data_IF_820369084765
#
_entry.id   IF_820369084765
#
_cell.length_a   1.000
_cell.length_b   1.000
_cell.length_c   1.000
_cell.angle_alpha   90.00
_cell.angle_beta   90.00
_cell.angle_gamma   90.00
#
_symmetry.space_group_name_H-M   'P 1'
#
loop_
_entity.id
_entity.type
_entity.pdbx_description
1 polymer ?
#
# COMPACT_ATOMS: atom_id res chain seq x y z
N UNK A 1 5.72 17.27 -6.71
CA UNK A 1 7.32 17.16 -6.32
C UNK A 1 7.86 16.99 -7.45
N UNK A 2 9.23 17.16 -7.59
CA UNK A 2 10.17 17.21 -8.54
C UNK A 2 10.67 15.72 -8.82
N UNK A 3 10.69 15.04 -10.24
CA UNK A 3 11.10 14.07 -10.12
C UNK A 3 12.54 13.48 -10.03
N UNK A 4 13.06 14.53 -9.90
CA UNK A 4 14.44 14.90 -9.41
C UNK A 4 14.34 14.26 -7.93
N UNK A 5 13.86 14.91 -7.37
CA UNK A 5 13.88 15.09 -5.71
C UNK A 5 13.11 13.25 -5.44
N UNK A 6 12.18 13.12 -6.09
CA UNK A 6 11.85 11.76 -5.65
C UNK A 6 12.76 10.67 -5.98
N UNK A 7 13.63 10.62 -6.99
CA UNK A 7 14.90 9.67 -7.30
C UNK A 7 15.50 9.84 -6.25
N UNK A 8 16.31 11.02 -5.76
CA UNK A 8 17.09 11.28 -4.53
C UNK A 8 16.33 10.54 -3.29
N UNK A 9 15.07 11.04 -3.15
CA UNK A 9 14.51 10.49 -1.46
C UNK A 9 14.32 8.71 -1.64
N UNK A 10 14.12 7.79 -2.91
CA UNK A 10 13.83 6.73 -3.23
C UNK A 10 15.30 6.32 -3.00
N UNK A 11 16.28 6.73 -3.26
CA UNK A 11 17.53 6.19 -3.65
C UNK A 11 18.13 5.92 -2.05
N UNK A 12 17.84 7.31 -1.48
CA UNK A 12 18.05 6.96 0.32
C UNK A 12 17.65 6.63 0.62
N UNK A 13 16.03 6.53 0.37
CA UNK A 13 15.31 5.34 1.54
C UNK A 13 15.42 3.89 1.28
N UNK A 14 16.21 3.30 -0.05
CA UNK A 14 16.23 1.99 -0.15
C UNK A 14 18.18 1.71 0.32
N UNK A 15 18.66 2.24 0.48
CA UNK A 15 20.30 2.60 1.04
C UNK A 15 19.82 2.57 2.70
N UNK A 16 19.06 3.38 3.81
CA UNK A 16 18.55 3.43 4.75
C UNK A 16 17.73 2.15 5.19
N UNK A 17 16.48 1.29 4.62
CA UNK A 17 16.34 0.19 4.56
C UNK A 17 17.05 -0.87 4.26
N UNK A 18 18.18 -0.89 3.52
CA UNK A 18 18.76 -2.02 3.34
C UNK A 18 20.03 -2.21 4.64
N UNK A 19 20.07 -0.92 5.24
CA UNK A 19 21.08 -0.98 6.39
C UNK A 19 20.19 -1.30 7.73
N UNK A 20 19.17 -0.93 7.91
CA UNK A 20 17.85 -0.71 9.00
C UNK A 20 17.59 -3.39 8.72
N UNK A 21 17.64 -3.45 7.61
CA UNK A 21 17.41 -4.78 7.46
C UNK A 21 19.30 -5.72 7.89
N UNK A 22 19.67 -5.07 7.65
CA UNK A 22 21.29 -5.88 8.01
C UNK A 22 21.78 -5.43 9.33
N UNK A 23 21.03 -4.45 9.96
CA UNK A 23 21.50 -4.28 11.32
C UNK A 23 20.41 -5.08 12.10
N UNK A 24 19.15 -4.95 12.09
CA UNK A 24 18.15 -5.80 13.20
C UNK A 24 18.43 -7.43 12.30
N UNK A 25 18.97 -8.14 11.30
CA UNK A 25 19.31 -9.69 10.90
C UNK A 25 20.89 -9.70 11.73
N UNK A 26 21.47 -8.98 12.23
CA UNK A 26 23.06 -9.48 12.89
C UNK A 26 23.87 -9.64 11.56
N UNK A 27 23.89 -9.06 10.14
CA UNK A 27 24.73 -8.83 9.21
C UNK A 27 25.44 -8.17 8.96
N UNK A 28 26.69 -8.31 8.36
CA UNK A 28 27.73 -7.16 8.16
C UNK A 28 27.26 -6.20 6.80
N UNK A 29 27.93 -4.83 7.35
CA UNK A 29 27.25 -4.07 6.33
C UNK A 29 27.14 -3.95 5.22
N UNK A 30 25.96 -3.75 4.47
CA UNK A 30 25.58 -3.78 3.12
C UNK A 30 26.34 -3.39 2.37
N UNK A 31 26.73 -3.90 1.46
CA UNK A 31 27.98 -2.83 -0.11
C UNK A 31 27.25 -2.43 -0.25
N UNK A 32 28.14 -1.32 -1.39
CA UNK A 32 27.70 -0.16 -2.36
C UNK A 32 26.74 -1.24 -3.57
N UNK A 33 25.84 -0.35 -4.07
CA UNK A 33 25.25 -0.59 -5.22
C UNK A 33 23.83 -0.05 -5.71
N UNK A 34 23.37 -0.09 -6.54
CA UNK A 34 22.45 0.56 -7.35
C UNK A 34 21.63 0.01 -6.48
N UNK A 35 20.37 0.73 -6.99
CA UNK A 35 18.65 0.87 -6.22
C UNK A 35 18.71 -1.07 -6.40
N UNK A 36 18.15 -0.93 -7.70
CA UNK A 36 17.89 -2.31 -8.19
C UNK A 36 18.89 -3.70 -7.70
N UNK A 37 19.80 -3.64 -7.11
CA UNK A 37 21.08 -4.25 -6.33
C UNK A 37 20.51 -4.47 -5.04
N UNK A 38 20.47 -3.54 -4.55
CA UNK A 38 20.46 -3.42 -3.02
C UNK A 38 18.74 -3.71 -2.46
N UNK A 39 17.62 -3.90 -4.24
CA UNK A 39 15.76 -4.61 -3.88
C UNK A 39 16.42 -5.46 -4.14
N UNK A 40 16.92 -6.10 -4.72
CA UNK A 40 17.29 -7.83 -4.69
C UNK A 40 18.09 -8.50 -4.19
N UNK A 41 18.97 -7.62 -3.14
CA UNK A 41 19.55 -8.28 -1.91
C UNK A 41 18.33 -8.37 -0.76
N UNK A 42 17.72 -7.07 -0.68
CA UNK A 42 16.05 -7.07 0.36
C UNK A 42 15.57 -7.97 -0.39
N UNK A 43 14.95 -8.88 -1.18
CA UNK A 43 14.22 -9.79 -1.72
C UNK A 43 14.97 -10.99 -1.44
N UNK A 44 16.27 -11.41 -1.24
CA UNK A 44 17.15 -12.58 -0.73
C UNK A 44 16.66 -12.81 0.88
N UNK A 45 16.31 -11.78 1.28
CA UNK A 45 16.23 -11.69 2.46
C UNK A 45 15.06 -12.07 3.14
N UNK A 46 14.24 -12.27 2.35
CA UNK A 46 12.59 -12.43 2.82
C UNK A 46 12.01 -13.38 3.66
N UNK A 47 12.59 -14.31 3.26
CA UNK A 47 12.52 -16.15 4.59
C UNK A 47 13.05 -15.52 5.82
N UNK A 48 13.84 -14.26 5.75
CA UNK A 48 14.65 -14.50 7.04
C UNK A 48 13.75 -13.34 7.86
N UNK A 49 13.34 -12.29 6.92
CA UNK A 49 11.94 -11.32 7.68
C UNK A 49 11.15 -11.69 8.01
N UNK A 50 10.72 -12.45 7.05
CA UNK A 50 9.32 -13.24 7.62
C UNK A 50 9.17 -13.61 8.93
N UNK A 51 10.43 -14.33 9.69
CA UNK A 51 10.66 -14.47 10.94
C UNK A 51 10.25 -13.42 12.35
N UNK A 52 10.75 -12.00 11.71
CA UNK A 52 10.06 -10.84 12.72
C UNK A 52 9.27 -10.25 12.25
N UNK A 53 7.96 -10.66 12.26
CA UNK A 53 6.82 -9.37 12.01
C UNK A 53 6.98 -8.27 12.24
N UNK A 54 7.65 -7.17 13.06
CA UNK A 54 8.06 -5.85 13.18
C UNK A 54 8.63 -6.07 12.35
N UNK A 55 9.89 -6.10 11.51
CA UNK A 55 10.72 -6.27 10.67
C UNK A 55 10.05 -6.42 9.38
N UNK A 56 9.03 -7.10 9.49
CA UNK A 56 8.59 -7.68 7.99
C UNK A 56 7.12 -6.15 7.42
N UNK A 57 7.07 -6.07 8.72
CA UNK A 57 5.89 -4.99 8.58
C UNK A 57 6.27 -3.78 8.20
N UNK A 58 7.69 -3.29 8.93
CA UNK A 58 8.39 -2.22 8.48
C UNK A 58 8.57 -1.88 7.28
N UNK A 59 9.53 -3.36 6.71
CA UNK A 59 9.76 -3.18 5.32
C UNK A 59 8.83 -3.13 4.30
N UNK A 60 7.75 -3.64 4.50
CA UNK A 60 6.36 -3.66 3.76
C UNK A 60 5.90 -1.80 3.61
N UNK A 61 5.74 -1.73 5.06
CA UNK A 61 5.24 0.06 4.73
C UNK A 61 6.19 0.70 4.29
N UNK A 62 7.56 1.13 3.76
CA UNK A 62 8.72 1.64 3.69
C UNK A 62 8.46 1.26 1.96
N UNK A 63 8.61 0.08 1.42
CA UNK A 63 8.36 -0.28 -0.12
C UNK A 63 7.45 0.57 -0.26
N UNK A 64 6.23 0.25 -0.01
CA UNK A 64 5.13 0.66 -0.05
C UNK A 64 4.95 2.22 -0.27
N UNK A 65 5.68 2.78 0.49
CA UNK A 65 5.69 4.56 0.91
C UNK A 65 6.43 4.89 -0.30
N UNK A 66 7.73 4.17 -0.97
CA UNK A 66 8.43 4.32 -1.68
C UNK A 66 7.78 4.33 -3.22
N UNK A 67 7.16 3.00 -3.35
CA UNK A 67 6.39 2.61 -4.66
C UNK A 67 5.42 4.09 -4.65
N UNK A 68 4.64 4.20 -3.91
CA UNK A 68 3.59 5.37 -4.02
C UNK A 68 4.67 6.51 -4.43
N UNK A 69 5.53 7.06 -4.15
CA UNK A 69 6.39 8.23 -4.43
C UNK A 69 6.73 8.32 -5.52
N UNK A 70 7.29 6.94 -6.16
CA UNK A 70 7.09 7.05 -7.90
C UNK A 70 6.14 7.22 -8.48
N UNK A 71 5.05 6.31 -8.06
CA UNK A 71 3.77 6.71 -8.75
C UNK A 71 3.27 8.30 -8.61
N UNK A 72 3.00 8.75 -7.69
CA UNK A 72 3.02 10.11 -7.63
C UNK A 72 4.23 11.07 -8.46
N UNK A 73 5.29 10.50 -8.67
CA UNK A 73 6.03 11.20 -9.45
C UNK A 73 6.31 11.53 -10.82
N UNK A 74 5.38 10.19 -11.44
CA UNK A 74 5.47 9.57 -12.89
C UNK A 74 4.03 9.98 -13.08
N UNK A 75 3.34 10.69 -12.55
CA UNK A 75 1.79 10.63 -13.12
C UNK A 75 0.96 10.12 -13.17
N UNK A 76 1.44 8.58 -12.89
CA UNK A 76 0.69 6.94 -12.65
C UNK A 76 -0.76 7.81 -11.93
N UNK A 77 -2.07 7.19 -12.19
CA UNK A 77 -2.77 7.34 -11.26
C UNK A 77 -2.95 5.51 -11.04
N UNK A 78 -2.77 5.98 -9.43
CA UNK A 78 -2.94 4.73 -8.81
C UNK A 78 -4.14 3.37 -9.51
N UNK A 79 -3.64 2.31 -9.69
CA UNK A 79 -4.81 1.15 -10.30
C UNK A 79 -5.91 1.25 -9.15
N UNK A 80 -7.06 1.95 -9.40
CA UNK A 80 -7.95 1.61 -8.55
C UNK A 80 -8.99 0.27 -9.15
N UNK A 81 -9.28 -0.63 -8.34
CA UNK A 81 -9.70 -1.80 -8.46
C UNK A 81 -11.43 -1.84 -7.67
N UNK A 82 -12.91 -1.80 -8.74
CA UNK A 82 -14.07 -1.75 -8.46
C UNK A 82 -13.99 -3.00 -7.80
N UNK A 83 -14.42 -3.06 -6.34
CA UNK A 83 -15.07 -3.93 -5.50
C UNK A 83 -16.76 -4.08 -6.00
N UNK A 84 -16.96 -5.14 -5.85
CA UNK A 84 -18.93 -6.00 -6.67
C UNK A 84 -19.90 -5.10 -4.79
N UNK A 85 -19.46 -5.54 -3.72
CA UNK A 85 -20.18 -5.31 -2.86
C UNK A 85 -20.71 -3.71 -2.75
N UNK A 86 -21.28 -3.63 -1.81
CA UNK A 86 -21.89 -1.88 -1.11
C UNK A 86 -21.64 -2.55 -0.04
N UNK A 87 -20.93 -0.55 0.16
CA UNK A 87 -20.03 -0.15 1.14
C UNK A 87 -21.78 -0.45 2.43
N UNK A 88 -21.31 -1.14 3.39
CA UNK A 88 -21.78 -0.90 4.52
C UNK A 88 -22.32 0.11 5.31
N UNK A 89 -21.58 1.41 5.00
CA UNK A 89 -22.59 2.86 5.86
C UNK A 89 -22.79 3.56 4.71
N UNK A 90 -23.19 3.19 3.59
CA UNK A 90 -24.29 4.14 2.81
C UNK A 90 -24.51 3.17 1.48
N UNK A 91 -24.67 1.76 1.55
CA UNK A 91 -25.04 0.87 1.10
C UNK A 91 -24.88 1.33 -0.54
N UNK A 92 -23.93 2.07 -1.10
CA UNK A 92 -23.64 2.30 -2.15
C UNK A 92 -22.61 1.05 -2.90
N UNK A 93 -22.81 1.02 -4.60
CA UNK A 93 -21.81 0.47 -4.91
C UNK A 93 -20.70 1.03 -5.40
N UNK A 94 -19.79 1.63 -4.66
CA UNK A 94 -18.77 2.59 -4.84
C UNK A 94 -17.51 2.12 -3.63
N UNK A 95 -17.78 1.22 -3.29
CA UNK A 95 -16.03 0.44 -2.89
C UNK A 95 -15.30 0.14 -3.82
N UNK A 96 -13.98 0.62 -3.68
CA UNK A 96 -12.82 0.34 -4.45
C UNK A 96 -11.49 0.14 -3.59
N UNK A 97 -10.82 -0.44 -4.06
CA UNK A 97 -9.60 -0.65 -3.56
C UNK A 97 -8.19 0.03 -4.18
N UNK A 98 -7.07 -0.07 -3.05
CA UNK A 98 -6.32 1.39 -3.40
C UNK A 98 -5.50 0.57 -3.42
N UNK A 99 -4.33 -0.62 -4.15
CA UNK A 99 -3.39 -1.47 -3.83
C UNK A 99 -2.21 -0.73 -3.34
N UNK A 100 -1.67 0.57 -4.07
CA UNK A 100 -0.43 1.29 -3.43
C UNK A 100 -0.82 1.83 -1.84
N UNK A 101 -2.20 2.10 -1.55
CA UNK A 101 -2.76 2.54 0.12
C UNK A 101 -2.66 1.11 0.55
N UNK A 102 -2.35 0.22 0.28
CA UNK A 102 -3.07 -1.43 1.01
C UNK A 102 -4.73 -1.04 2.16
N UNK A 103 -5.54 -0.33 0.97
CA UNK A 103 -6.51 0.42 1.72
C UNK A 103 -7.87 -0.11 0.59
N UNK A 104 -8.92 0.16 1.54
CA UNK A 104 -10.12 0.08 0.79
C UNK A 104 -11.44 1.35 0.97
N UNK A 105 -11.83 2.32 0.48
CA UNK A 105 -12.42 3.13 0.57
C UNK A 105 -14.12 2.83 -0.17
N UNK A 106 -15.03 3.93 -0.07
CA UNK A 106 -15.61 3.93 -0.56
C UNK A 106 -16.23 5.66 -1.03
N UNK A 107 -15.87 5.64 -2.52
CA UNK A 107 -15.66 6.93 -3.59
C UNK A 107 -17.20 7.89 -3.20
N UNK A 108 -18.51 7.73 -2.85
CA UNK A 108 -19.74 8.20 -2.63
C UNK A 108 -19.44 9.52 -1.52
N UNK A 109 -19.43 10.45 -2.69
CA UNK A 109 -19.48 11.49 -1.31
C UNK A 109 -20.20 11.81 -0.54
N UNK A 110 -21.29 11.03 -0.58
CA UNK A 110 -22.90 11.24 0.50
C UNK A 110 -22.33 10.23 1.65
N UNK A 111 -21.10 9.42 1.33
CA UNK A 111 -20.79 8.63 2.36
C UNK A 111 -20.58 8.78 3.89
N UNK A 112 -20.63 8.81 4.96
CA UNK A 112 -20.63 9.15 6.80
C UNK A 112 -20.41 8.05 7.24
N UNK A 113 -19.46 7.68 7.85
CA UNK A 113 -19.35 7.05 8.92
C UNK A 113 -20.28 7.28 10.05
N UNK A 114 -20.28 6.75 11.03
CA UNK A 114 -20.88 6.91 12.33
C UNK A 114 -19.95 7.36 13.43
N UNK A 115 -19.24 7.64 13.17
CA UNK A 115 -17.75 7.55 14.40
C UNK A 115 -17.03 8.89 14.17
N UNK A 116 -17.67 9.98 15.11
CA UNK A 116 -17.36 11.31 14.99
C UNK A 116 -15.55 11.68 15.62
N UNK A 117 -15.14 10.47 15.75
CA UNK A 117 -13.22 10.78 15.81
C UNK A 117 -12.81 10.33 14.13
N UNK A 118 -13.78 9.92 13.12
CA UNK A 118 -13.17 9.60 11.99
C UNK A 118 -13.35 10.77 10.83
N UNK A 119 -12.42 11.21 10.21
CA UNK A 119 -12.06 12.80 9.27
C UNK A 119 -13.39 12.42 8.41
N UNK A 120 -13.98 11.55 8.07
CA UNK A 120 -14.88 11.27 7.06
C UNK A 120 -16.43 11.62 7.68
N UNK A 121 -16.12 12.34 8.64
CA UNK A 121 -17.75 12.18 9.52
C UNK A 121 -17.96 13.94 9.22
N UNK A 122 -17.54 14.74 9.05
CA UNK A 122 -17.42 16.43 9.11
C UNK A 122 -16.72 16.60 7.86
N UNK A 123 -15.74 15.81 7.53
CA UNK A 123 -14.80 16.34 5.96
C UNK A 123 -15.36 15.82 4.96
N UNK A 124 -15.70 16.39 4.15
CA UNK A 124 -16.82 16.26 2.83
C UNK A 124 -15.10 16.18 2.12
N UNK A 125 -13.41 16.04 1.63
CA UNK A 125 -13.14 15.81 0.81
C UNK A 125 -12.16 14.60 1.51
N UNK A 126 -12.78 14.40 3.11
CA UNK A 126 -12.19 12.90 3.78
C UNK A 126 -13.18 11.95 3.48
N UNK A 127 -12.51 10.74 3.14
CA UNK A 127 -12.90 9.21 2.91
C UNK A 127 -12.69 8.18 3.62
N UNK A 128 -14.06 7.45 4.40
CA UNK A 128 -13.61 6.28 5.05
C UNK A 128 -13.00 5.48 4.23
N UNK A 129 -12.05 4.95 5.36
CA UNK A 129 -10.52 3.94 4.48
C UNK A 129 -10.69 3.10 5.34
N UNK A 130 -10.73 2.16 4.68
CA UNK A 130 -10.62 0.69 5.83
C UNK A 130 -9.04 -0.07 5.21
N UNK A 131 -8.19 0.10 5.89
CA UNK A 131 -6.46 -0.64 6.28
C UNK A 131 -6.94 -2.09 6.37
N UNK A 132 -5.91 -2.79 5.68
CA UNK A 132 -5.69 -3.95 6.17
C UNK A 132 -6.63 -4.75 7.36
N UNK A 133 -5.88 -3.94 8.38
CA UNK A 133 -6.16 -4.60 9.99
C UNK A 133 -8.15 -4.70 9.80
N UNK A 134 -8.92 -3.38 9.22
CA UNK A 134 -10.00 -3.48 8.92
C UNK A 134 -10.75 -4.33 8.25
N UNK A 135 -10.15 -4.97 7.46
CA UNK A 135 -11.08 -5.96 6.22
C UNK A 135 -12.14 -6.80 6.68
N UNK A 136 -11.55 -7.36 7.93
CA UNK A 136 -12.09 -8.77 8.80
C UNK A 136 -13.54 -7.66 9.06
N UNK A 137 -13.83 -6.44 9.60
CA UNK A 137 -14.99 -5.48 10.03
C UNK A 137 -15.82 -5.09 8.53
N UNK A 138 -14.92 -5.08 7.70
CA UNK A 138 -15.52 -4.53 6.43
C UNK A 138 -16.24 -5.88 5.65
N UNK A 139 -15.98 -7.04 5.57
CA UNK A 139 -16.47 -8.14 5.26
C UNK A 139 -17.59 -8.58 5.87
N UNK A 140 -17.42 -8.54 7.60
CA UNK A 140 -18.48 -8.55 8.37
C UNK A 140 -19.88 -7.80 8.61
N UNK A 141 -19.69 -6.73 7.88
CA UNK A 141 -20.41 -5.70 7.84
C UNK A 141 -21.10 -5.41 6.46
N UNK A 142 -20.30 -5.69 5.23
CA UNK A 142 -20.96 -5.42 3.88
C UNK A 142 -21.03 -6.45 2.84
N UNK A 143 -20.68 -8.36 3.64
CA UNK A 143 -20.28 -9.41 2.60
C UNK A 143 -19.52 -8.97 1.62
N UNK A 144 -18.37 -7.93 1.60
CA UNK A 144 -17.15 -7.86 0.65
C UNK A 144 -16.38 -9.43 0.66
N UNK A 145 -16.28 -10.10 -0.06
CA UNK A 145 -15.26 -11.19 0.03
C UNK A 145 -13.68 -10.98 0.28
N UNK A 146 -13.37 -11.28 1.42
CA UNK A 146 -12.35 -10.94 1.78
C UNK A 146 -11.28 -11.49 0.82
N UNK A 147 -11.51 -12.75 -0.12
CA UNK A 147 -10.77 -13.44 -1.39
C UNK A 147 -10.60 -12.01 -2.43
N UNK A 148 -11.74 -10.98 -2.74
CA UNK A 148 -11.80 -10.23 -3.55
C UNK A 148 -11.28 -8.97 -3.36
N UNK A 149 -11.06 -8.61 -1.66
CA UNK A 149 -10.30 -7.64 -1.40
C UNK A 149 -8.82 -7.94 -1.79
N UNK A 150 -8.52 -9.10 -1.09
CA UNK A 150 -6.92 -9.69 -1.08
C UNK A 150 -6.08 -9.65 -2.73
N UNK A 151 -7.07 -10.67 -3.61
CA UNK A 151 -6.86 -10.54 -5.03
C UNK A 151 -7.07 -8.83 -5.41
N UNK A 152 -7.64 -8.27 -5.05
CA UNK A 152 -7.66 -6.57 -6.18
C UNK A 152 -6.70 -6.05 -5.44
N UNK A 153 -5.97 -6.37 -4.38
CA UNK A 153 -4.97 -5.57 -3.77
C UNK A 153 -3.18 -6.44 -4.37
N UNK A 154 -3.49 -7.48 -4.45
CA UNK A 154 -2.79 -8.58 -4.65
C UNK A 154 -2.26 -8.44 -6.73
N UNK A 155 -3.12 -7.15 -7.08
CA UNK A 155 -3.01 -6.79 -8.19
C UNK A 155 -1.98 -6.05 -8.47
N UNK A 156 -0.51 -6.33 -8.00
CA UNK A 156 0.92 -6.15 -8.34
C UNK A 156 1.52 -6.50 -10.07
N UNK A 157 0.60 -7.28 -10.21
CA UNK A 157 1.04 -8.11 -11.48
C UNK A 157 0.44 -8.16 -13.10
N UNK A 158 -0.31 -7.64 -13.81
CA UNK A 158 -0.69 -7.38 -14.76
C UNK A 158 -1.10 -6.02 -15.44
N UNK A 159 -0.80 -4.63 -15.00
CA UNK A 159 -0.62 -3.47 -14.96
C UNK A 159 1.02 -2.99 -16.31
N UNK A 160 1.53 -4.59 -16.98
CA UNK A 160 2.54 -3.77 -17.74
C UNK A 160 2.29 -4.71 -19.02
N UNK A 161 1.17 -5.01 -19.75
CA UNK A 161 0.97 -5.99 -20.63
C UNK A 161 0.03 -5.31 -21.84
N UNK A 162 -0.35 -3.93 -22.13
CA UNK A 162 -0.63 -3.95 -23.64
C UNK A 162 0.36 -2.33 -23.85
N UNK A 163 0.70 -2.71 -24.42
CA UNK A 163 1.41 -1.48 -25.64
C UNK A 163 2.81 -1.79 -26.43
N UNK A 164 1.82 -2.34 -27.38
CA UNK A 164 3.13 -2.71 -28.81
C UNK A 164 2.58 -1.53 -29.75
#
# INVERSE_FOLDING_TARGET
MRVCDTVRDITDGVVELEEAVHDRLGLPPAGKGSVEVRLGRLAGLLDRVETDPVLMRHLLDEVGGMARRCSDALGDAEPVVRLRDRCPLCASVSLRAFPLRGAVLCINPGCRCPQPDCGCHEDRTHRHSWPEAEWGELVGRGGTALEEITAALDCRSTAGAVGR
#
